data_IF_521718082321
#
_entry.id   IF_521718082321
#
_cell.length_a   1.000
_cell.length_b   1.000
_cell.length_c   1.000
_cell.angle_alpha   90.00
_cell.angle_beta   90.00
_cell.angle_gamma   90.00
#
_symmetry.space_group_name_H-M   'P 1'
#
loop_
_entity.id
_entity.type
_entity.pdbx_description
1 polymer ?
#
# COMPACT_ATOMS: atom_id res chain seq x y z
N UNK A 1 -20.39 -17.09 -0.33
CA UNK A 1 -20.04 -17.08 -1.61
C UNK A 1 -20.16 -15.66 -2.37
N UNK A 2 -19.48 -14.90 -1.68
CA UNK A 2 -19.49 -13.17 -2.95
C UNK A 2 -17.65 -13.42 -3.51
N UNK A 3 -17.55 -14.42 -4.95
CA UNK A 3 -16.89 -13.68 -5.40
C UNK A 3 -16.23 -12.29 -5.75
N UNK A 4 -15.55 -11.17 -4.95
CA UNK A 4 -15.28 -10.01 -5.75
C UNK A 4 -13.48 -10.18 -6.20
N UNK A 5 -13.50 -10.55 -7.74
CA UNK A 5 -11.91 -10.62 -8.37
C UNK A 5 -11.17 -9.06 -8.06
N UNK A 6 -10.97 -8.36 -6.91
CA UNK A 6 -10.21 -7.30 -7.10
C UNK A 6 -8.79 -7.51 -7.17
N UNK A 7 -8.04 -7.25 -7.87
CA UNK A 7 -6.52 -7.98 -7.88
C UNK A 7 -5.94 -7.13 -6.82
N UNK A 8 -6.29 -7.13 -5.69
CA UNK A 8 -5.69 -6.32 -4.49
C UNK A 8 -6.43 -7.30 -3.24
N UNK A 9 -5.28 -8.07 -2.81
CA UNK A 9 -5.30 -9.44 -1.93
C UNK A 9 -5.96 -8.40 -0.60
N UNK A 10 -7.12 -9.19 -0.30
CA UNK A 10 -8.07 -8.81 0.58
C UNK A 10 -6.88 -8.94 2.19
N UNK A 11 -6.62 -8.23 2.99
CA UNK A 11 -6.28 -7.69 4.60
C UNK A 11 -6.25 -9.43 4.78
N UNK A 12 -4.77 -9.84 5.03
CA UNK A 12 -4.63 -10.98 5.68
C UNK A 12 -4.93 -11.22 7.38
N UNK A 13 -5.92 -11.55 7.98
CA UNK A 13 -7.03 -11.24 9.67
C UNK A 13 -5.92 -11.21 10.49
N UNK A 14 -6.35 -10.61 11.11
CA UNK A 14 -5.39 -10.03 12.52
C UNK A 14 -5.39 -11.61 13.86
N UNK A 15 -4.49 -11.08 14.21
CA UNK A 15 -4.06 -11.72 15.77
C UNK A 15 -3.51 -10.52 16.36
N UNK A 16 -3.86 -9.63 17.65
CA UNK A 16 -3.56 -8.68 18.21
C UNK A 16 -2.94 -7.68 17.46
N UNK A 17 -3.85 -6.70 16.89
CA UNK A 17 -3.51 -5.49 16.11
C UNK A 17 -2.47 -5.23 14.82
N UNK A 18 -1.75 -6.65 14.49
CA UNK A 18 -0.89 -7.07 13.29
C UNK A 18 -1.90 -6.92 12.29
N UNK A 19 -1.51 -6.06 11.57
CA UNK A 19 -1.81 -6.38 9.71
C UNK A 19 -1.51 -6.24 8.95
N UNK A 20 -1.18 -7.22 8.30
CA UNK A 20 -0.32 -7.81 6.75
C UNK A 20 -0.96 -7.15 5.78
N UNK A 21 -0.66 -6.63 5.21
CA UNK A 21 -0.37 -5.71 3.37
C UNK A 21 -0.08 -6.24 2.01
N UNK A 22 -0.48 -7.18 1.41
CA UNK A 22 0.23 -8.00 0.30
C UNK A 22 -0.25 -6.72 -0.86
N UNK A 23 0.71 -6.20 -1.38
CA UNK A 23 0.79 -5.47 -2.53
C UNK A 23 1.07 -6.59 -3.65
N UNK A 24 0.13 -6.97 -4.69
CA UNK A 24 0.26 -8.18 -5.68
C UNK A 24 0.86 -7.35 -7.13
N UNK A 25 0.86 -6.43 -7.14
CA UNK A 25 1.81 -5.94 -8.38
C UNK A 25 3.07 -5.66 -8.10
N UNK A 26 3.20 -5.73 -6.57
CA UNK A 26 4.62 -5.24 -6.12
C UNK A 26 5.42 -6.05 -5.42
N UNK A 27 5.02 -7.26 -5.41
CA UNK A 27 5.67 -8.66 -4.74
C UNK A 27 6.45 -7.88 -3.21
N UNK A 28 5.36 -6.84 -2.67
CA UNK A 28 6.07 -6.40 -1.42
C UNK A 28 4.65 -6.57 -0.10
N UNK A 29 5.04 -6.54 0.95
CA UNK A 29 4.56 -7.08 2.07
C UNK A 29 4.77 -5.45 2.83
N UNK A 30 3.93 -4.83 3.21
CA UNK A 30 3.14 -3.80 4.20
C UNK A 30 3.26 -4.41 5.58
N UNK A 31 3.56 -4.27 6.83
CA UNK A 31 3.21 -4.37 8.11
C UNK A 31 2.74 -3.47 8.86
N UNK A 32 1.71 -3.74 9.11
CA UNK A 32 0.97 -2.95 10.32
C UNK A 32 1.02 -3.30 11.80
N UNK A 33 1.99 -2.39 12.52
CA UNK A 33 2.44 -3.19 13.44
C UNK A 33 2.71 -4.66 14.09
N UNK A 34 3.58 -4.12 15.21
CA UNK A 34 4.65 -5.19 15.38
C UNK A 34 4.42 -6.07 16.82
N UNK A 35 3.17 -6.68 17.55
CA UNK A 35 3.11 -7.00 18.53
C UNK A 35 4.31 -8.07 18.61
N UNK A 36 4.53 -8.64 20.19
CA UNK A 36 5.12 -9.41 20.67
C UNK A 36 4.85 -11.01 19.65
N UNK A 37 5.64 -12.26 19.15
CA UNK A 37 4.75 -12.71 18.66
C UNK A 37 4.72 -13.16 17.03
N UNK A 38 4.74 -11.61 16.42
CA UNK A 38 4.48 -11.47 14.84
C UNK A 38 5.46 -12.76 14.17
N UNK A 39 6.62 -12.70 14.48
CA UNK A 39 7.55 -13.64 13.67
C UNK A 39 6.76 -15.25 13.70
N UNK A 40 6.19 -15.76 14.92
CA UNK A 40 6.02 -17.22 14.91
C UNK A 40 4.38 -17.12 14.15
N UNK A 41 3.66 -15.99 14.27
CA UNK A 41 2.92 -16.00 13.20
C UNK A 41 2.86 -15.76 12.08
N UNK A 42 3.75 -15.27 11.44
CA UNK A 42 4.56 -15.24 10.07
C UNK A 42 4.80 -16.25 9.26
N UNK A 43 5.68 -16.98 10.40
CA UNK A 43 6.12 -18.68 10.54
C UNK A 43 5.02 -19.44 9.98
N UNK A 44 3.72 -19.00 10.78
CA UNK A 44 2.54 -20.17 10.58
C UNK A 44 1.59 -20.05 9.69
N UNK A 45 2.25 -18.83 8.95
CA UNK A 45 1.66 -17.83 7.69
C UNK A 45 1.73 -18.46 6.54
N UNK A 46 2.94 -18.62 6.71
CA UNK A 46 4.07 -18.78 5.34
C UNK A 46 4.45 -17.64 4.77
N UNK A 47 4.63 -16.70 5.42
CA UNK A 47 4.88 -15.34 5.21
C UNK A 47 6.59 -15.25 5.15
N UNK A 48 6.94 -14.92 3.96
CA UNK A 48 8.14 -14.53 3.78
C UNK A 48 8.45 -13.20 4.41
N UNK A 49 8.87 -13.27 5.61
CA UNK A 49 9.56 -11.62 6.86
C UNK A 49 10.30 -10.94 5.94
N UNK A 50 11.37 -11.84 4.69
CA UNK A 50 11.92 -10.97 4.13
C UNK A 50 11.50 -9.99 2.86
N UNK A 51 10.75 -10.38 2.36
CA UNK A 51 9.60 -9.16 1.58
C UNK A 51 9.08 -8.20 1.84
N UNK A 52 9.20 -8.32 3.52
CA UNK A 52 8.43 -6.82 4.42
C UNK A 52 9.47 -5.89 3.40
N UNK A 53 8.79 -4.57 3.00
CA UNK A 53 9.60 -3.66 2.70
C UNK A 53 9.26 -2.60 3.48
N UNK A 54 8.07 -2.25 4.31
CA UNK A 54 7.60 -1.30 4.69
C UNK A 54 6.89 -1.72 6.09
N UNK A 55 7.42 -1.04 7.45
CA UNK A 55 6.49 -1.32 8.82
C UNK A 55 6.01 -0.24 9.17
N UNK A 56 4.89 0.02 9.49
CA UNK A 56 3.80 1.11 10.07
C UNK A 56 3.25 0.88 11.31
N UNK A 57 3.62 2.08 11.98
CA UNK A 57 3.24 1.87 13.54
C UNK A 57 2.12 2.80 14.06
N UNK A 58 1.31 2.41 14.38
CA UNK A 58 0.18 3.18 15.09
C UNK A 58 0.11 4.19 16.01
N UNK A 59 1.01 3.48 16.91
CA UNK A 59 1.75 4.28 18.62
C UNK A 59 2.62 3.54 19.41
N UNK A 60 3.25 4.00 20.02
CA UNK A 60 4.11 3.59 20.86
C UNK A 60 4.26 2.73 22.03
N UNK A 61 2.85 2.20 22.05
CA UNK A 61 2.47 1.53 23.29
C UNK A 61 3.06 -0.08 22.77
N UNK A 62 3.11 -1.08 24.02
CA UNK A 62 4.02 -1.95 23.79
C UNK A 62 3.04 -3.37 23.09
N UNK A 63 2.26 -3.00 23.16
CA UNK A 63 1.35 -4.37 22.28
C UNK A 63 1.58 -3.67 20.57
N UNK A 64 1.97 -2.57 20.34
CA UNK A 64 2.16 -2.47 18.72
C UNK A 64 3.52 -2.11 18.17
N UNK A 65 4.63 -2.09 19.57
CA UNK A 65 6.22 -2.25 19.31
C UNK A 65 6.86 -3.43 20.00
N UNK A 66 6.31 -4.15 20.59
CA UNK A 66 7.28 -5.03 21.29
C UNK A 66 7.89 -5.91 20.53
N UNK A 67 7.54 -6.38 19.80
CA UNK A 67 8.04 -7.67 18.63
C UNK A 67 8.76 -6.89 17.53
N UNK A 68 9.12 -5.66 17.46
CA UNK A 68 9.88 -5.02 16.60
C UNK A 68 11.44 -4.88 16.47
N UNK A 69 11.79 -4.76 17.83
CA UNK A 69 13.72 -5.17 17.54
C UNK A 69 13.46 -6.87 17.00
N UNK A 70 12.66 -7.98 17.68
CA UNK A 70 12.76 -9.05 17.02
C UNK A 70 13.13 -9.18 15.67
N UNK A 71 12.01 -8.40 15.09
CA UNK A 71 11.76 -8.57 13.71
C UNK A 71 12.96 -7.92 12.65
N UNK A 72 13.60 -7.06 13.53
CA UNK A 72 14.65 -6.09 12.93
C UNK A 72 16.00 -7.20 12.59
N UNK A 73 15.98 -7.67 14.05
CA UNK A 73 17.53 -8.57 14.00
C UNK A 73 17.28 -10.14 13.30
N UNK A 74 16.04 -10.74 13.14
CA UNK A 74 15.79 -12.09 12.42
C UNK A 74 15.56 -11.70 10.98
N UNK A 75 15.59 -9.92 10.49
CA UNK A 75 16.04 -9.71 8.82
C UNK A 75 17.32 -9.64 9.37
N UNK A 76 18.21 -9.32 9.85
CA UNK A 76 19.70 -9.10 9.87
C UNK A 76 20.22 -10.22 9.46
N UNK A 77 19.73 -11.60 10.59
CA UNK A 77 20.24 -12.91 9.74
C UNK A 77 20.07 -13.62 8.79
N UNK A 78 18.62 -13.02 8.26
CA UNK A 78 18.39 -13.20 6.90
C UNK A 78 19.52 -13.07 5.63
N UNK A 79 19.83 -12.20 6.56
CA UNK A 79 21.18 -11.14 5.17
C UNK A 79 20.13 -10.28 4.29
N UNK A 80 19.40 -9.75 4.64
CA UNK A 80 18.66 -9.15 3.99
C UNK A 80 19.80 -7.96 3.59
N UNK A 81 19.41 -7.34 2.02
CA UNK A 81 20.11 -6.61 1.33
C UNK A 81 19.11 -5.28 1.32
N UNK A 82 17.69 -5.34 1.02
CA UNK A 82 16.77 -4.17 0.60
C UNK A 82 16.56 -3.23 2.23
N UNK A 83 16.70 -2.39 1.46
CA UNK A 83 16.20 -1.10 2.54
C UNK A 83 15.11 -1.36 3.59
N UNK A 84 14.53 -0.92 4.23
CA UNK A 84 13.72 -1.12 5.18
C UNK A 84 13.11 0.31 5.49
N UNK A 85 11.75 1.10 5.41
CA UNK A 85 10.74 1.88 5.79
C UNK A 85 9.99 1.81 7.44
N UNK A 86 10.49 2.37 7.70
CA UNK A 86 9.57 2.44 9.18
C UNK A 86 9.03 3.70 9.44
N UNK A 87 7.43 3.61 9.10
CA UNK A 87 6.44 4.69 9.80
C UNK A 87 5.96 4.66 10.53
N UNK A 88 6.64 6.02 11.19
CA UNK A 88 6.06 5.63 13.47
C UNK A 88 6.31 7.23 14.15
N UNK A 89 5.47 7.67 14.44
CA UNK A 89 5.25 8.82 15.95
C UNK A 89 6.94 8.78 16.38
N UNK A 90 6.50 10.33 16.76
CA UNK A 90 8.12 10.39 17.47
C UNK A 90 8.64 9.89 19.03
N UNK A 91 9.59 9.19 18.55
CA UNK A 91 10.33 8.70 19.66
C UNK A 91 10.90 6.72 19.51
N UNK A 92 10.31 6.16 18.15
CA UNK A 92 10.67 5.58 17.66
C UNK A 92 12.40 4.71 17.87
N UNK A 93 12.88 5.59 16.88
CA UNK A 93 13.82 5.77 16.75
C UNK A 93 15.42 5.49 17.43
N UNK A 94 14.62 6.61 19.07
CA UNK A 94 15.31 6.15 20.03
C UNK A 94 15.02 5.31 20.77
N UNK A 95 13.93 4.69 20.64
CA UNK A 95 13.53 3.27 21.43
C UNK A 95 14.66 1.74 20.70
N UNK A 96 14.53 2.46 19.15
CA UNK A 96 15.50 1.03 18.70
C UNK A 96 16.75 1.15 18.72
N UNK A 97 17.11 2.21 18.90
CA UNK A 97 18.99 2.99 19.17
C UNK A 97 18.82 2.76 20.43
N UNK A 98 18.41 2.92 21.56
CA UNK A 98 18.49 2.12 22.88
C UNK A 98 18.91 0.75 22.68
N UNK A 99 17.72 -0.08 22.59
CA UNK A 99 17.49 -1.42 22.32
C UNK A 99 18.56 -1.96 21.52
N UNK A 100 19.20 -1.28 20.83
CA UNK A 100 20.57 -1.84 19.66
C UNK A 100 21.87 -1.81 20.68
N UNK A 101 21.84 -0.87 21.31
CA UNK A 101 23.12 -0.50 22.19
C UNK A 101 22.89 -1.03 23.40
N UNK A 102 21.60 -1.34 23.80
CA UNK A 102 21.96 -2.48 24.91
C UNK A 102 21.96 -4.12 24.70
N UNK A 103 21.31 -4.65 23.12
CA UNK A 103 21.87 -5.88 23.20
C UNK A 103 22.73 -6.12 22.14
N UNK A 104 23.60 -4.86 21.96
CA UNK A 104 25.02 -5.26 21.05
C UNK A 104 24.63 -5.27 19.40
N UNK A 105 23.11 -5.29 19.53
CA UNK A 105 22.43 -5.75 18.04
C UNK A 105 23.20 -5.30 17.27
N UNK A 106 23.56 -5.41 15.77
CA UNK A 106 23.59 -4.83 14.50
C UNK A 106 23.00 -4.91 13.27
N UNK A 107 21.86 -4.08 12.71
CA UNK A 107 21.70 -4.70 11.48
C UNK A 107 22.39 -4.69 10.37
N UNK A 108 22.49 -5.43 9.40
CA UNK A 108 23.08 -5.45 8.37
C UNK A 108 22.68 -4.81 6.96
N UNK A 109 21.82 -3.76 6.88
CA UNK A 109 20.56 -3.49 6.19
C UNK A 109 20.23 -2.09 6.28
N UNK A 110 19.70 -1.05 5.86
CA UNK A 110 19.73 -0.09 5.77
C UNK A 110 18.14 0.25 6.13
N UNK A 111 17.85 0.88 7.97
CA UNK A 111 16.41 1.36 8.15
C UNK A 111 16.88 2.57 7.91
N UNK A 112 15.34 2.95 7.33
CA UNK A 112 15.09 4.54 7.04
C UNK A 112 13.35 4.47 8.33
N UNK A 113 13.75 5.81 8.56
CA UNK A 113 12.85 6.29 9.78
C UNK A 113 12.55 7.19 9.25
N UNK A 114 10.60 7.05 9.25
CA UNK A 114 10.17 8.32 8.70
C UNK A 114 9.08 9.00 10.01
N UNK A 115 9.18 9.97 10.37
CA UNK A 115 8.29 10.44 11.37
C UNK A 115 7.24 10.82 10.17
N UNK A 116 5.74 10.16 11.20
CA UNK A 116 4.42 10.44 11.11
C UNK A 116 3.86 11.36 11.44
N UNK A 117 3.45 12.03 11.05
CA UNK A 117 2.48 13.78 11.28
C UNK A 117 1.06 13.33 10.94
N UNK A 118 0.65 14.24 11.50
CA UNK A 118 -1.13 14.32 11.22
C UNK A 118 -0.86 14.74 9.84
N UNK A 119 -1.64 14.61 8.68
CA UNK A 119 -2.10 14.85 7.18
C UNK A 119 -0.85 14.15 6.70
N UNK A 120 0.21 13.30 7.05
CA UNK A 120 1.36 13.02 6.08
C UNK A 120 1.15 12.55 4.86
N UNK A 121 1.33 12.59 3.72
CA UNK A 121 1.00 11.64 2.64
C UNK A 121 2.13 10.82 2.10
N UNK A 122 1.92 9.64 2.22
CA UNK A 122 2.73 8.57 1.86
C UNK A 122 2.58 8.89 0.25
N UNK A 123 3.22 9.24 -0.58
CA UNK A 123 2.74 9.40 -2.40
C UNK A 123 3.68 8.03 -2.78
N UNK A 124 3.08 6.88 -3.94
CA UNK A 124 3.78 6.41 -4.56
C UNK A 124 2.80 6.33 -6.02
N UNK A 125 3.74 5.78 -6.97
CA UNK A 125 3.08 5.98 -8.06
C UNK A 125 1.75 5.05 -8.21
N UNK A 126 1.74 4.07 -7.51
CA UNK A 126 0.37 3.11 -7.21
C UNK A 126 -0.53 3.47 -6.40
N UNK A 127 -0.49 4.37 -5.28
CA UNK A 127 -0.92 4.76 -4.26
C UNK A 127 -0.84 5.45 -3.31
N UNK A 128 -1.69 6.62 -3.04
CA UNK A 128 -1.27 7.66 -1.93
C UNK A 128 -1.88 6.68 -0.32
N UNK A 129 -1.48 7.30 0.29
CA UNK A 129 -1.78 6.90 1.82
C UNK A 129 -1.82 8.22 2.80
N UNK A 130 -2.67 8.24 3.35
CA UNK A 130 -2.80 9.41 3.97
C UNK A 130 -3.00 9.14 5.63
N UNK A 131 -3.01 9.57 6.34
CA UNK A 131 -2.45 9.58 8.16
C UNK A 131 -3.17 10.73 8.48
N UNK A 132 -4.15 10.04 9.56
CA UNK A 132 -5.14 10.87 10.63
C UNK A 132 -4.32 10.67 12.24
N UNK A 133 -4.35 11.35 12.93
CA UNK A 133 -3.93 11.01 14.67
C UNK A 133 -4.98 11.77 14.76
N UNK A 134 -5.80 10.51 15.63
CA UNK A 134 -6.66 10.35 16.59
C UNK A 134 -6.92 9.38 17.82
N UNK A 135 -7.64 9.95 19.09
CA UNK A 135 -7.49 9.08 19.90
C UNK A 135 -6.38 8.53 20.39
N UNK A 136 -5.24 9.16 20.51
CA UNK A 136 -3.30 8.72 20.79
C UNK A 136 -2.87 8.01 19.97
N UNK A 137 -3.56 7.63 18.71
CA UNK A 137 -3.14 6.63 17.55
C UNK A 137 -3.50 7.01 16.00
N UNK A 138 -2.23 6.73 15.26
CA UNK A 138 -2.27 6.87 13.81
C UNK A 138 -2.88 6.16 13.12
N UNK A 139 -4.44 6.60 12.84
CA UNK A 139 -5.05 5.68 11.26
C UNK A 139 -4.35 6.00 9.99
N UNK A 140 -5.05 5.33 9.28
CA UNK A 140 -4.22 5.11 7.85
C UNK A 140 -5.89 5.39 6.85
N UNK A 141 -5.57 6.16 5.86
CA UNK A 141 -6.70 5.99 4.35
C UNK A 141 -5.69 5.82 3.49
N UNK A 142 -5.60 4.46 2.94
CA UNK A 142 -5.09 4.14 1.75
C UNK A 142 -6.04 4.20 0.06
N UNK A 143 -5.51 5.01 -0.78
CA UNK A 143 -6.19 5.49 -2.08
C UNK A 143 -5.18 4.52 -2.62
N UNK A 144 -5.64 2.83 -3.44
CA UNK A 144 -4.95 3.28 -4.47
C UNK A 144 -5.32 3.79 -5.91
N UNK A 145 -4.01 4.05 -6.65
CA UNK A 145 -3.96 4.52 -8.14
C UNK A 145 -5.06 4.00 -9.34
N UNK A 146 -5.51 4.30 -10.13
CA UNK A 146 -6.44 3.63 -11.15
C UNK A 146 -5.46 3.34 -12.13
N UNK A 147 -5.34 1.65 -12.51
CA UNK A 147 -5.07 1.19 -13.45
C UNK A 147 -5.37 1.43 -14.66
N UNK A 148 -5.43 2.24 -15.75
CA UNK A 148 -6.12 2.32 -17.27
C UNK A 148 -6.45 0.91 -17.76
N UNK A 149 -7.54 1.09 -18.11
CA UNK A 149 -8.26 -0.18 -18.60
C UNK A 149 -7.62 -0.85 -19.62
N UNK A 150 -7.85 -2.00 -19.88
CA UNK A 150 -7.57 -2.84 -21.25
C UNK A 150 -8.30 -2.06 -22.12
N UNK A 151 -7.14 -1.76 -23.39
CA UNK A 151 -6.97 -1.29 -24.32
C UNK A 151 -7.84 -1.63 -25.30
N UNK A 152 -8.67 -1.74 -25.97
CA UNK A 152 -9.79 -1.71 -26.97
C UNK A 152 -9.61 -1.77 -28.27
N UNK A 153 -8.14 -2.96 -28.42
CA UNK A 153 -7.37 -3.07 -30.27
C UNK A 153 -8.39 -3.05 -31.66
N UNK A 154 -9.24 -3.99 -31.20
CA UNK A 154 -10.45 -3.94 -32.01
C UNK A 154 -11.15 -2.47 -32.43
N UNK A 155 -11.22 -1.82 -31.47
CA UNK A 155 -11.95 -0.27 -31.79
C UNK A 155 -10.78 0.25 -32.31
N UNK A 156 -9.51 0.58 -31.95
CA UNK A 156 -8.53 1.12 -32.75
C UNK A 156 -8.26 1.14 -34.35
N UNK A 157 -8.62 -0.59 -34.37
CA UNK A 157 -8.44 -0.66 -35.72
C UNK A 157 -9.47 -0.65 -36.29
N UNK A 158 -10.78 -0.15 -36.14
CA UNK A 158 -11.86 0.28 -36.87
C UNK A 158 -11.88 1.46 -37.18
N UNK A 159 -11.25 2.43 -36.37
CA UNK A 159 -10.79 3.68 -36.65
C UNK A 159 -9.49 4.18 -37.22
N UNK A 160 -9.15 2.80 -37.83
CA UNK A 160 -7.98 3.26 -38.84
C UNK A 160 -6.79 3.60 -38.09
N UNK A 161 -6.80 3.48 -36.74
CA UNK A 161 -5.21 3.99 -36.10
C UNK A 161 -4.55 2.89 -36.73
N UNK A 162 -3.04 3.65 -36.81
CA UNK A 162 -1.82 2.97 -36.92
C UNK A 162 -1.26 2.25 -35.70
N UNK A 163 -0.69 1.37 -35.19
CA UNK A 163 -0.26 0.51 -33.70
C UNK A 163 0.76 1.70 -33.67
N UNK A 164 1.18 2.08 -32.42
CA UNK A 164 1.98 3.31 -32.16
C UNK A 164 1.83 3.89 -30.86
N UNK A 165 2.88 4.68 -30.54
CA UNK A 165 2.79 5.58 -29.16
C UNK A 165 1.39 5.69 -28.81
N UNK A 166 0.58 6.50 -29.41
CA UNK A 166 -0.82 6.44 -29.79
C UNK A 166 -1.66 6.04 -29.19
N UNK A 167 -1.18 4.98 -28.99
CA UNK A 167 -2.07 3.40 -28.41
C UNK A 167 -1.85 3.59 -26.40
N UNK A 168 -0.99 4.37 -26.28
CA UNK A 168 -0.55 4.14 -24.75
C UNK A 168 -1.26 5.95 -24.50
N UNK A 169 -1.11 6.72 -24.70
CA UNK A 169 -1.57 7.59 -24.44
C UNK A 169 -3.45 7.80 -25.11
N UNK A 170 -4.02 7.28 -25.70
CA UNK A 170 -5.32 7.02 -25.75
C UNK A 170 -5.99 5.74 -24.59
N UNK A 171 -4.76 5.30 -23.94
CA UNK A 171 -5.06 4.14 -22.84
C UNK A 171 -5.26 5.22 -21.88
N UNK A 172 -3.90 6.12 -21.93
CA UNK A 172 -4.40 7.12 -20.61
C UNK A 172 -5.45 8.44 -20.31
N UNK A 173 -6.68 7.73 -21.31
CA UNK A 173 -8.02 8.72 -21.36
C UNK A 173 -7.43 10.50 -21.94
N UNK A 174 -6.16 10.66 -22.70
CA UNK A 174 -5.79 11.56 -23.73
C UNK A 174 -6.62 12.20 -25.14
N UNK A 175 -7.28 12.95 -25.27
CA UNK A 175 -7.40 13.94 -26.40
C UNK A 175 -6.64 13.81 -27.44
N UNK A 176 -7.09 13.96 -28.70
CA UNK A 176 -6.03 13.94 -29.71
C UNK A 176 -6.76 14.05 -31.52
N UNK A 177 -5.94 15.21 -31.61
CA UNK A 177 -6.80 15.43 -33.12
C UNK A 177 -5.87 14.63 -33.82
N UNK A 178 -6.30 14.25 -34.93
CA UNK A 178 -5.73 14.13 -35.92
C UNK A 178 -5.78 14.45 -37.32
N UNK A 179 -4.78 14.29 -38.13
CA UNK A 179 -4.62 15.25 -39.61
C UNK A 179 -5.52 15.32 -40.00
N UNK A 180 -6.75 14.08 -40.19
CA UNK A 180 -7.98 14.64 -41.01
C UNK A 180 -8.91 15.61 -40.17
N UNK A 181 -8.39 15.90 -39.32
CA UNK A 181 -9.48 17.14 -37.89
C UNK A 181 -10.72 16.41 -37.59
N UNK A 182 -10.56 14.56 -37.37
CA UNK A 182 -11.52 14.22 -36.09
C UNK A 182 -10.81 14.32 -34.66
N UNK A 183 -11.05 14.35 -33.50
CA UNK A 183 -10.81 14.36 -32.29
C UNK A 183 -11.28 13.01 -31.79
N UNK A 184 -10.33 12.26 -31.15
CA UNK A 184 -10.18 11.36 -30.72
C UNK A 184 -10.28 11.51 -28.90
N UNK A 185 -11.53 10.62 -28.27
CA UNK A 185 -11.42 10.97 -26.85
C UNK A 185 -10.91 8.84 -26.91
N UNK A 186 -9.71 9.16 -26.06
CA UNK A 186 -9.43 7.88 -25.41
C UNK A 186 -9.92 7.40 -24.58
N UNK A 187 -11.37 7.53 -23.51
CA UNK A 187 -12.10 6.70 -22.90
C UNK A 187 -13.03 6.11 -23.48
N UNK A 188 -13.08 6.23 -25.38
CA UNK A 188 -14.03 5.12 -25.93
C UNK A 188 -13.23 3.75 -26.27
N UNK A 189 -12.13 4.07 -26.14
CA UNK A 189 -10.76 3.14 -26.56
C UNK A 189 -10.62 2.13 -25.17
N UNK A 190 -10.76 2.65 -24.31
CA UNK A 190 -10.83 1.90 -22.96
C UNK A 190 -12.23 1.18 -22.22
N UNK A 191 -12.08 0.21 -22.18
CA UNK A 191 -12.84 -0.43 -21.35
C UNK A 191 -13.26 0.39 -19.58
N UNK A 192 -14.52 1.12 -19.67
CA UNK A 192 -15.20 1.21 -18.40
C UNK A 192 -15.05 0.63 -17.11
N UNK A 193 -14.45 0.87 -16.58
CA UNK A 193 -14.38 -0.21 -14.87
C UNK A 193 -15.25 0.31 -14.28
N UNK A 194 -16.26 -0.72 -13.23
CA UNK A 194 -16.91 -0.08 -12.23
C UNK A 194 -16.17 1.13 -11.44
N UNK A 195 -17.21 1.93 -10.90
CA UNK A 195 -16.72 3.07 -10.28
C UNK A 195 -15.94 3.55 -9.15
N UNK A 196 -14.83 3.43 -8.74
CA UNK A 196 -14.48 3.88 -7.68
C UNK A 196 -13.90 2.74 -7.04
N UNK A 197 -12.99 2.18 -6.90
CA UNK A 197 -12.74 1.44 -6.24
C UNK A 197 -11.20 2.07 -4.90
N UNK A 198 -12.11 3.07 -4.66
CA UNK A 198 -11.61 3.69 -3.17
C UNK A 198 -11.49 2.41 -2.04
N UNK A 199 -10.52 1.88 -2.42
CA UNK A 199 -9.83 0.79 -1.01
C UNK A 199 -9.81 1.82 -0.19
N UNK A 200 -10.47 2.20 0.85
CA UNK A 200 -10.79 2.73 1.52
C UNK A 200 -10.51 1.93 3.21
N UNK A 201 -9.11 1.66 3.15
CA UNK A 201 -8.90 1.01 4.62
C UNK A 201 -9.00 1.79 5.55
N UNK A 202 -9.89 1.89 6.50
CA UNK A 202 -10.17 2.58 7.99
C UNK A 202 -9.45 1.36 8.96
N UNK A 203 -8.15 1.30 9.40
CA UNK A 203 -7.47 0.22 10.48
C UNK A 203 -8.78 0.43 11.63
N UNK A 204 -9.10 1.43 12.13
CA UNK A 204 -10.05 1.14 13.15
C UNK A 204 -11.38 2.21 12.85
N UNK A 205 -12.69 1.77 13.01
CA UNK A 205 -13.72 2.69 12.55
C UNK A 205 -14.22 3.99 12.77
N UNK A 206 -13.49 4.89 11.45
CA UNK A 206 -13.34 6.47 12.10
C UNK A 206 -14.78 6.98 12.41
N UNK A 207 -15.87 6.18 11.68
CA UNK A 207 -17.32 6.33 11.95
C UNK A 207 -18.30 5.33 11.64
N UNK A 208 -19.20 5.03 12.22
CA UNK A 208 -20.37 4.73 11.39
C UNK A 208 -21.24 4.92 11.02
N UNK A 209 -21.05 4.96 9.68
CA UNK A 209 -21.43 5.89 8.23
C UNK A 209 -21.53 4.15 7.66
N UNK A 210 -23.11 4.02 6.78
CA UNK A 210 -23.33 3.45 5.90
C UNK A 210 -22.00 3.57 4.94
N UNK A 211 -21.21 2.41 4.39
CA UNK A 211 -20.68 3.11 2.71
C UNK A 211 -21.40 2.52 1.49
N UNK A 212 -22.50 3.62 1.74
CA UNK A 212 -23.52 4.11 0.56
C UNK A 212 -23.33 5.79 0.98
N UNK A 213 -22.60 6.07 -0.17
CA UNK A 213 -22.44 7.56 -0.52
C UNK A 213 -22.43 7.24 -2.10
N UNK A 214 -23.05 5.94 -2.88
CA UNK A 214 -23.26 6.02 -3.93
C UNK A 214 -23.92 7.39 -4.79
N UNK A 215 -22.74 8.57 -5.03
CA UNK A 215 -23.10 9.65 -5.47
C UNK A 215 -23.66 9.42 -7.09
N UNK A 216 -24.49 9.43 -6.98
CA UNK A 216 -25.81 9.15 -8.32
C UNK A 216 -25.55 10.82 -8.64
N UNK A 217 -25.03 11.03 -9.90
CA UNK A 217 -25.55 11.87 -10.74
C UNK A 217 -24.37 11.23 -11.92
#
# INVERSE_FOLDING_TARGET
MLSSNSKWNKPYLTQKDCLIFKISNLKEIWLFNCPEGCQQYFIKQKIKIIQISTIIITNLNIESVCGLPGLLSSLSLLNRKNGLHIYAPKGLENYLHLKQQYSHTHFRYHVYFHRLNTRSIIKSNYYEMYSFYNNLKFEFVMIAHRKYGKFKLNKATMFGLIIGPLYGELKKNSQFILPDGLTLDGQIFTKIRSRNSNIIFTIYKYINRPSIEIISI
#
